data_IF_311547130502
#
_entry.id   IF_311547130502
#
_cell.length_a   1.000
_cell.length_b   1.000
_cell.length_c   1.000
_cell.angle_alpha   90.00
_cell.angle_beta   90.00
_cell.angle_gamma   90.00
#
_symmetry.space_group_name_H-M   'P 1'
#
loop_
_entity.id
_entity.type
_entity.pdbx_description
1 polymer ?
#
# COMPACT_ATOMS: atom_id res chain seq x y z
N UNK A 1 -3.05 2.38 -5.24
CA UNK A 1 -2.81 4.03 -5.93
C UNK A 1 -2.51 4.69 -4.66
N UNK A 2 -3.72 4.83 -4.53
CA UNK A 2 -3.29 5.68 -3.45
C UNK A 2 -1.73 5.37 -1.68
N UNK A 3 -1.82 3.98 -1.39
CA UNK A 3 -0.88 3.63 -0.63
C UNK A 3 0.42 4.21 -1.52
N UNK A 4 0.61 3.79 -2.58
CA UNK A 4 2.51 3.92 -3.20
C UNK A 4 2.53 5.42 -3.04
N UNK A 5 1.51 6.25 -3.52
CA UNK A 5 1.68 8.01 -3.33
C UNK A 5 1.96 8.21 -2.04
N UNK A 6 1.04 7.73 -1.18
CA UNK A 6 1.21 8.45 0.17
C UNK A 6 2.80 7.84 0.95
N UNK A 7 2.92 6.75 0.36
CA UNK A 7 4.52 6.02 0.61
C UNK A 7 5.47 7.05 0.10
N UNK A 8 5.78 7.81 -0.67
CA UNK A 8 6.36 8.19 -1.54
C UNK A 8 6.55 9.45 -0.80
N UNK A 9 5.12 10.08 -0.37
CA UNK A 9 4.98 11.47 0.38
C UNK A 9 6.11 11.09 1.73
N UNK A 10 6.05 9.87 2.54
CA UNK A 10 6.18 9.38 3.82
C UNK A 10 7.69 9.09 3.21
N UNK A 11 8.24 8.56 2.43
CA UNK A 11 9.73 8.74 1.94
C UNK A 11 10.41 10.11 2.27
N UNK A 12 9.68 10.95 1.62
CA UNK A 12 10.56 11.74 1.42
C UNK A 12 10.42 12.94 2.59
N UNK A 13 9.71 12.34 3.72
CA UNK A 13 9.62 13.42 5.26
C UNK A 13 10.39 12.73 5.41
N UNK A 14 10.52 11.10 5.41
CA UNK A 14 11.83 10.18 6.59
C UNK A 14 12.72 10.73 5.78
N UNK A 15 13.50 11.53 4.81
CA UNK A 15 14.65 11.21 4.29
C UNK A 15 15.22 10.29 4.19
N UNK A 16 14.14 9.19 3.29
CA UNK A 16 14.77 8.45 2.64
C UNK A 16 15.31 8.82 1.49
N UNK A 17 14.62 9.02 0.64
CA UNK A 17 14.95 10.00 -0.83
C UNK A 17 14.42 11.23 -0.82
N UNK A 18 14.50 12.25 -1.68
CA UNK A 18 14.44 13.19 -2.35
C UNK A 18 13.70 13.45 -3.36
N UNK A 19 13.42 14.71 -3.25
CA UNK A 19 12.42 15.25 -4.63
C UNK A 19 13.34 14.97 -5.97
N UNK A 20 14.82 14.86 -6.43
CA UNK A 20 15.21 14.84 -7.57
C UNK A 20 15.21 13.21 -7.50
N UNK A 21 15.46 12.35 -6.43
CA UNK A 21 15.50 10.96 -6.95
C UNK A 21 13.96 10.69 -7.31
N UNK A 22 12.67 11.33 -7.02
CA UNK A 22 11.36 10.76 -7.48
C UNK A 22 11.43 11.35 -9.20
N UNK A 23 12.20 12.22 -9.37
CA UNK A 23 11.62 13.41 -10.60
C UNK A 23 12.70 12.59 -11.84
N UNK A 24 13.62 11.05 -11.57
CA UNK A 24 14.05 10.81 -12.42
C UNK A 24 12.99 9.29 -12.98
N UNK A 25 12.22 9.79 -12.31
CA UNK A 25 10.68 8.45 -12.86
C UNK A 25 10.30 9.84 -13.45
N UNK A 26 10.02 9.86 -15.26
CA UNK A 26 9.18 10.35 -16.02
C UNK A 26 8.40 10.75 -15.88
N UNK A 27 7.15 9.94 -15.25
CA UNK A 27 5.67 10.03 -14.91
C UNK A 27 5.65 11.82 -14.17
N UNK A 28 6.92 11.51 -12.73
CA UNK A 28 6.58 12.26 -12.13
C UNK A 28 7.66 13.35 -12.07
N UNK A 29 8.23 13.51 -13.19
CA UNK A 29 9.34 14.81 -13.63
C UNK A 29 7.96 15.75 -14.39
N UNK A 30 6.91 14.81 -15.66
CA UNK A 30 6.18 15.80 -16.19
C UNK A 30 5.47 16.62 -15.35
N UNK A 31 4.37 15.78 -14.11
CA UNK A 31 3.87 16.49 -12.75
C UNK A 31 4.82 17.65 -12.50
N UNK A 32 6.44 17.46 -12.09
CA UNK A 32 7.15 18.33 -11.57
C UNK A 32 7.30 19.59 -12.63
N UNK A 33 7.25 19.73 -13.83
CA UNK A 33 7.38 20.90 -14.25
C UNK A 33 6.34 21.61 -15.12
N UNK A 34 5.36 20.77 -14.73
CA UNK A 34 3.46 21.56 -14.70
C UNK A 34 3.77 22.55 -13.70
N UNK A 35 4.33 21.95 -12.18
CA UNK A 35 3.74 23.13 -10.93
C UNK A 35 5.34 23.91 -10.50
N UNK A 36 6.57 23.34 -11.37
CA UNK A 36 7.84 24.04 -10.75
C UNK A 36 7.22 25.43 -10.99
N UNK A 37 6.66 26.20 -11.91
CA UNK A 37 6.43 27.95 -12.23
C UNK A 37 5.62 28.57 -11.49
N UNK A 38 4.66 27.49 -10.81
CA UNK A 38 3.26 28.54 -10.36
C UNK A 38 3.40 28.22 -8.47
N UNK A 39 4.37 27.95 -8.15
CA UNK A 39 4.24 28.03 -6.79
C UNK A 39 5.60 29.17 -6.11
N UNK A 40 4.67 30.25 -5.83
CA UNK A 40 5.65 31.16 -4.99
C UNK A 40 6.09 30.97 -3.69
N UNK A 41 7.27 31.25 -3.44
CA UNK A 41 8.40 30.98 -2.80
C UNK A 41 8.97 29.87 -2.29
N UNK A 42 8.90 29.24 -3.51
CA UNK A 42 9.92 27.75 -3.35
C UNK A 42 9.27 26.77 -2.26
N UNK A 43 8.29 26.64 -2.07
CA UNK A 43 8.09 25.81 -0.68
C UNK A 43 7.74 24.45 -1.01
N UNK A 44 8.46 23.82 -0.91
CA UNK A 44 9.28 22.56 -1.56
C UNK A 44 8.11 21.34 -0.52
N UNK A 45 7.43 21.52 0.25
CA UNK A 45 6.43 20.91 0.84
C UNK A 45 4.88 20.80 0.02
N UNK A 46 4.60 22.39 -0.22
CA UNK A 46 3.82 22.54 -1.59
C UNK A 46 3.56 21.80 -2.77
N UNK A 47 5.06 21.55 -3.14
CA UNK A 47 5.17 21.49 -4.13
C UNK A 47 5.10 19.62 -4.34
N UNK A 48 5.55 18.93 -3.26
CA UNK A 48 5.39 17.40 -3.04
C UNK A 48 3.88 17.13 -2.94
N UNK A 49 3.09 17.74 -2.18
CA UNK A 49 1.96 17.41 -1.85
C UNK A 49 1.00 18.02 -3.46
N UNK A 50 1.35 18.93 -4.44
CA UNK A 50 1.04 19.28 -5.97
C UNK A 50 0.84 18.09 -6.72
N UNK A 51 2.18 17.23 -6.58
CA UNK A 51 2.87 16.02 -7.51
C UNK A 51 2.14 14.40 -6.85
N UNK A 52 2.01 14.50 -5.87
CA UNK A 52 1.32 13.52 -5.13
C UNK A 52 -0.06 13.26 -5.31
N UNK A 53 -0.87 14.84 -5.37
CA UNK A 53 -2.53 14.86 -5.75
C UNK A 53 -2.56 14.40 -7.00
N UNK A 54 -1.81 15.51 -7.89
CA UNK A 54 -1.76 15.12 -9.40
C UNK A 54 -1.28 13.56 -9.95
N UNK A 55 -0.34 12.63 -9.41
CA UNK A 55 -0.39 11.75 -9.54
C UNK A 55 -1.60 10.76 -9.42
N UNK A 56 -1.96 10.69 -8.02
CA UNK A 56 -3.11 9.86 -7.84
C UNK A 56 -3.76 10.22 -8.69
N UNK A 57 -4.50 11.69 -8.72
CA UNK A 57 -5.62 11.78 -10.08
C UNK A 57 -5.89 11.51 -11.12
N UNK A 58 -4.35 11.33 -12.09
CA UNK A 58 -3.75 10.84 -13.47
C UNK A 58 -4.03 9.32 -13.31
N UNK A 59 -3.54 8.59 -12.20
CA UNK A 59 -3.24 7.39 -11.79
C UNK A 59 -5.07 6.60 -11.92
N UNK A 60 -6.21 7.55 -11.43
CA UNK A 60 -7.28 7.42 -11.39
C UNK A 60 -8.06 7.65 -12.38
N UNK A 61 -8.23 8.30 -12.81
CA UNK A 61 -8.60 8.74 -14.57
C UNK A 61 -8.04 7.65 -15.48
N UNK A 62 -6.87 7.42 -15.45
CA UNK A 62 -6.08 6.37 -16.35
C UNK A 62 -7.00 4.98 -16.05
N UNK A 63 -7.55 4.36 -14.83
CA UNK A 63 -7.75 3.56 -14.44
C UNK A 63 -9.28 3.41 -15.02
N UNK A 64 -10.15 4.32 -14.74
CA UNK A 64 -11.52 4.41 -14.74
C UNK A 64 -11.60 4.62 -16.51
N UNK A 65 -11.23 5.37 -17.16
CA UNK A 65 -10.89 4.97 -18.81
C UNK A 65 -10.50 3.64 -19.26
N UNK A 66 -9.47 3.03 -18.83
CA UNK A 66 -9.10 1.65 -19.42
C UNK A 66 -10.69 0.89 -19.20
N UNK A 67 -10.94 1.18 -18.17
CA UNK A 67 -11.71 0.42 -17.54
C UNK A 67 -12.97 0.44 -18.27
N UNK A 68 -13.64 1.57 -18.58
CA UNK A 68 -15.06 1.80 -19.50
C UNK A 68 -14.34 1.21 -20.95
N UNK A 69 -13.22 1.66 -21.19
CA UNK A 69 -13.07 0.79 -22.95
C UNK A 69 -12.79 -0.55 -22.87
N UNK A 70 -12.33 -1.57 -21.19
CA UNK A 70 -12.52 -2.83 -21.63
C UNK A 70 -14.42 -3.42 -21.33
N UNK A 71 -14.64 -2.75 -21.05
CA UNK A 71 -16.71 -2.95 -20.98
C UNK A 71 -17.17 -2.80 -21.73
N UNK A 72 -16.27 -1.65 -22.85
CA UNK A 72 -16.65 -1.70 -24.08
C UNK A 72 -16.76 -2.93 -25.16
N UNK A 73 -15.59 -3.22 -25.10
CA UNK A 73 -14.15 -4.11 -26.28
C UNK A 73 -14.73 -4.99 -26.06
N UNK A 74 -15.34 -5.80 -24.69
CA UNK A 74 -15.32 -7.02 -23.94
C UNK A 74 -17.30 -7.20 -23.88
N UNK A 75 -18.01 -5.80 -24.84
CA UNK A 75 -19.62 -6.02 -24.92
C UNK A 75 -20.13 -6.54 -23.20
N UNK A 76 -19.27 -6.03 -22.16
CA UNK A 76 -20.28 -6.61 -20.71
C UNK A 76 -21.78 -5.90 -20.77
N UNK A 77 -22.10 -6.73 -20.60
CA UNK A 77 -24.02 -6.13 -19.77
C UNK A 77 -24.42 -6.84 -18.98
N UNK A 78 -23.54 -7.78 -18.16
CA UNK A 78 -24.33 -8.02 -16.69
C UNK A 78 -22.94 -8.91 -16.25
N UNK A 79 -23.14 -9.01 -14.94
CA UNK A 79 -22.49 -9.58 -14.04
C UNK A 79 -21.70 -10.69 -14.34
N UNK A 80 -22.54 -11.95 -15.00
CA UNK A 80 -22.41 -12.81 -15.49
C UNK A 80 -21.09 -12.53 -16.60
N UNK A 81 -21.46 -12.07 -17.49
CA UNK A 81 -20.35 -11.45 -18.57
C UNK A 81 -19.28 -10.92 -18.15
N UNK A 82 -19.37 -10.69 -16.62
CA UNK A 82 -17.71 -10.31 -16.20
C UNK A 82 -16.96 -11.83 -15.79
N UNK A 83 -17.98 -12.37 -14.96
CA UNK A 83 -17.47 -13.45 -14.43
C UNK A 83 -16.71 -14.95 -15.68
N UNK A 84 -17.64 -14.40 -17.44
CA UNK A 84 -16.75 -15.50 -18.19
C UNK A 84 -15.20 -14.57 -18.81
N UNK A 85 -15.16 -13.80 -18.35
CA UNK A 85 -13.74 -13.08 -18.61
C UNK A 85 -12.77 -13.97 -18.26
N UNK A 86 -11.71 -14.07 -18.75
CA UNK A 86 -9.88 -14.22 -18.62
C UNK A 86 -9.19 -13.53 -17.54
N UNK A 87 -9.46 -12.17 -18.42
CA UNK A 87 -8.73 -11.07 -17.75
C UNK A 87 -9.67 -10.05 -16.96
N UNK A 88 -8.32 -9.46 -15.66
CA UNK A 88 -9.55 -8.39 -14.79
C UNK A 88 -10.10 -7.21 -16.26
N UNK A 89 -11.25 -6.95 -16.02
CA UNK A 89 -11.69 -5.08 -16.28
C UNK A 89 -10.99 -4.27 -16.03
N UNK A 90 -11.09 -4.50 -14.88
CA UNK A 90 -10.18 -2.91 -13.90
C UNK A 90 -8.97 -3.03 -13.95
N UNK A 91 -8.06 -2.50 -14.76
CA UNK A 91 -6.97 -2.26 -14.88
C UNK A 91 -5.86 -1.28 -15.45
N UNK A 92 -4.81 -0.77 -15.21
CA UNK A 92 -4.25 0.00 -16.33
C UNK A 92 -4.28 0.21 -17.79
N UNK A 93 -4.12 1.24 -18.10
CA UNK A 93 -3.43 1.12 -19.73
C UNK A 93 -2.07 0.28 -19.60
N UNK A 94 -1.63 0.01 -20.57
CA UNK A 94 -0.41 -0.87 -20.31
C UNK A 94 0.77 0.46 -20.72
N UNK A 95 0.55 1.75 -20.99
CA UNK A 95 1.45 3.56 -20.35
C UNK A 95 1.29 3.36 -18.78
N UNK A 96 -0.13 3.27 -18.10
CA UNK A 96 0.11 3.46 -16.51
C UNK A 96 0.29 2.19 -16.10
N UNK A 97 0.52 0.89 -16.20
CA UNK A 97 0.79 -0.32 -16.06
C UNK A 97 2.56 -0.34 -15.66
N UNK A 98 3.19 0.53 -16.70
CA UNK A 98 4.63 0.66 -16.85
C UNK A 98 4.81 1.83 -15.65
N UNK A 99 4.41 2.79 -15.52
CA UNK A 99 4.29 3.44 -14.43
C UNK A 99 3.88 3.36 -13.16
N UNK A 100 3.39 2.48 -12.76
CA UNK A 100 2.66 1.73 -11.69
C UNK A 100 4.30 0.69 -11.53
N UNK A 101 4.67 -0.40 -12.39
CA UNK A 101 5.69 -0.98 -12.35
C UNK A 101 7.10 0.22 -11.81
N UNK A 102 6.97 0.97 -12.20
CA UNK A 102 8.54 1.92 -12.02
C UNK A 102 8.53 2.34 -10.41
N UNK A 103 7.01 2.69 -10.14
CA UNK A 103 6.73 3.40 -8.80
C UNK A 103 6.64 2.58 -8.17
N UNK A 104 6.33 1.31 -8.19
CA UNK A 104 6.76 -0.11 -7.35
C UNK A 104 7.50 -0.19 -7.20
N UNK A 105 9.04 -0.22 -8.00
CA UNK A 105 10.18 -0.85 -8.27
C UNK A 105 11.27 0.28 -7.38
N UNK A 106 10.88 1.97 -7.34
CA UNK A 106 11.52 2.62 -7.15
C UNK A 106 11.13 2.47 -5.20
N UNK A 107 9.59 2.55 -4.96
CA UNK A 107 9.65 2.12 -3.20
C UNK A 107 10.07 1.07 -2.50
N UNK A 108 10.28 0.16 -3.92
CA UNK A 108 11.07 -1.04 -3.09
C UNK A 108 12.57 -0.57 -3.01
N UNK A 109 13.50 -0.12 -4.01
CA UNK A 109 14.31 -0.41 -3.57
C UNK A 109 14.78 0.69 -2.30
N UNK A 110 13.91 1.86 -2.71
CA UNK A 110 14.54 3.09 -1.67
C UNK A 110 13.68 3.41 -0.51
N UNK A 111 12.73 3.01 -0.27
CA UNK A 111 11.77 2.80 1.08
C UNK A 111 11.91 1.30 1.33
N UNK A 112 10.83 0.26 0.77
CA UNK A 112 11.29 -0.86 1.43
C UNK A 112 11.99 -1.44 2.13
N UNK A 113 12.91 -1.63 1.23
CA UNK A 113 14.26 -2.44 1.73
C UNK A 113 15.39 -1.50 2.67
N UNK A 114 14.79 -0.32 3.38
CA UNK A 114 15.69 0.56 3.74
C UNK A 114 15.75 -0.17 5.51
N UNK A 115 17.25 -0.51 5.84
CA UNK A 115 17.70 -1.07 7.12
C UNK A 115 16.68 -0.49 8.07
N UNK A 116 16.34 0.95 8.36
CA UNK A 116 15.39 1.54 9.14
C UNK A 116 14.03 0.60 9.12
N UNK A 117 13.26 0.51 8.00
CA UNK A 117 12.79 -0.07 7.90
C UNK A 117 12.39 -1.31 8.03
N UNK A 118 12.65 -2.09 7.74
CA UNK A 118 13.18 -3.83 7.72
C UNK A 118 13.58 -4.38 9.61
N UNK A 119 14.42 -3.36 10.13
CA UNK A 119 14.60 -3.56 11.44
C UNK A 119 13.18 -3.65 12.19
N UNK A 120 12.28 -2.27 12.26
CA UNK A 120 11.19 -2.08 12.52
C UNK A 120 9.75 -3.25 12.12
N UNK A 121 9.85 -3.62 10.87
CA UNK A 121 8.82 -4.81 10.27
C UNK A 121 9.49 -5.87 10.88
N UNK A 122 11.21 -6.21 11.08
CA UNK A 122 11.46 -8.04 11.60
C UNK A 122 10.74 -7.47 13.19
N UNK A 123 10.92 -6.46 13.87
CA UNK A 123 10.36 -6.44 15.15
C UNK A 123 9.11 -6.36 15.16
N UNK A 124 8.34 -6.07 14.68
CA UNK A 124 6.95 -6.64 14.75
C UNK A 124 6.70 -7.85 14.39
N UNK A 125 7.50 -8.37 13.01
CA UNK A 125 7.16 -9.78 12.83
C UNK A 125 7.73 -10.76 14.04
N UNK A 126 8.79 -10.17 15.09
CA UNK A 126 8.86 -11.06 16.06
C UNK A 126 8.06 -11.13 17.12
N UNK A 127 7.14 -9.72 17.15
CA UNK A 127 6.26 -9.69 18.24
C UNK A 127 4.90 -10.46 18.28
N UNK A 128 4.51 -10.75 16.68
CA UNK A 128 3.66 -11.30 16.34
C UNK A 128 3.77 -12.94 16.28
N UNK A 129 5.07 -12.90 16.13
CA UNK A 129 5.20 -14.44 16.33
C UNK A 129 5.14 -15.14 17.44
N UNK A 130 5.90 -14.59 18.54
CA UNK A 130 5.57 -14.40 19.79
C UNK A 130 4.55 -14.53 20.41
N UNK A 131 3.24 -13.71 20.40
CA UNK A 131 1.87 -13.38 20.76
C UNK A 131 1.26 -14.98 20.25
N UNK A 132 1.48 -15.08 18.68
CA UNK A 132 0.86 -16.53 18.16
C UNK A 132 1.21 -17.90 19.53
N UNK A 133 2.42 -17.82 19.54
CA UNK A 133 2.91 -18.99 20.15
C UNK A 133 2.50 -18.92 21.95
N UNK A 134 2.77 -17.98 22.39
CA UNK A 134 2.28 -17.78 23.68
C UNK A 134 0.79 -17.99 23.93
N UNK A 135 -0.18 -17.08 22.93
CA UNK A 135 -1.67 -17.55 23.11
C UNK A 135 -1.94 -19.04 22.48
N UNK A 136 -1.63 -19.45 21.99
CA UNK A 136 -1.73 -21.54 21.43
C UNK A 136 -1.43 -21.30 22.99
N UNK A 137 -0.53 -21.45 23.62
CA UNK A 137 -0.39 -22.17 25.13
C UNK A 137 -1.47 -22.13 25.86
N UNK A 138 -1.77 -21.35 25.93
CA UNK A 138 -3.42 -21.15 26.85
C UNK A 138 -4.40 -20.42 26.04
N UNK A 139 -4.76 -20.60 25.04
CA UNK A 139 -5.94 -20.11 24.20
C UNK A 139 -7.16 -19.45 24.76
N UNK A 140 -7.44 -20.39 25.86
CA UNK A 140 -8.56 -20.44 26.64
C UNK A 140 -8.41 -18.93 27.49
N UNK A 141 -7.48 -18.10 27.65
CA UNK A 141 -7.01 -17.02 28.39
C UNK A 141 -7.49 -15.96 27.57
N UNK A 142 -7.65 -16.03 26.44
CA UNK A 142 -7.82 -14.86 24.95
C UNK A 142 -9.24 -15.01 24.46
N UNK A 143 -9.35 -16.78 24.29
CA UNK A 143 -10.47 -16.32 23.21
C UNK A 143 -11.67 -17.47 24.09
N UNK A 144 -12.74 -17.22 23.62
CA UNK A 144 -13.96 -18.59 24.04
C UNK A 144 -13.73 -19.52 23.41
N UNK A 145 -14.24 -20.54 24.01
CA UNK A 145 -14.23 -22.02 23.60
C UNK A 145 -14.45 -22.20 22.34
N UNK A 146 -15.67 -21.52 21.82
CA UNK A 146 -16.52 -21.72 20.58
C UNK A 146 -15.91 -21.10 19.36
N UNK A 147 -15.26 -20.24 19.65
CA UNK A 147 -13.89 -19.77 18.61
C UNK A 147 -12.84 -21.06 18.54
N UNK A 148 -12.35 -21.80 19.38
CA UNK A 148 -11.27 -22.71 19.26
C UNK A 148 -12.32 -24.02 18.83
N UNK A 149 -12.90 -23.99 18.58
CA UNK A 149 -14.34 -25.88 18.12
C UNK A 149 -13.28 -26.08 16.69
N UNK A 150 -13.43 -25.41 15.81
CA UNK A 150 -13.15 -25.89 14.17
C UNK A 150 -11.59 -25.79 13.98
N UNK A 151 -11.00 -24.64 13.97
CA UNK A 151 -9.48 -24.51 14.14
C UNK A 151 -9.04 -23.07 15.18
N UNK A 152 -8.50 -23.64 16.16
CA UNK A 152 -7.71 -23.17 16.45
C UNK A 152 -6.59 -21.85 16.42
N UNK A 153 -6.01 -22.74 15.05
CA UNK A 153 -4.94 -22.03 14.98
C UNK A 153 -5.32 -20.45 14.24
N UNK A 154 -6.54 -20.90 13.50
CA UNK A 154 -7.34 -19.67 12.37
C UNK A 154 -7.61 -18.81 13.47
N UNK A 155 -8.20 -19.30 14.49
CA UNK A 155 -9.28 -18.00 15.77
C UNK A 155 -7.92 -17.27 16.33
N UNK A 156 -6.84 -17.96 16.70
CA UNK A 156 -5.80 -17.53 17.18
C UNK A 156 -5.03 -16.30 15.95
N UNK A 157 -5.37 -16.38 14.96
CA UNK A 157 -4.63 -15.47 14.11
C UNK A 157 -5.50 -14.76 14.21
N UNK A 158 -6.57 -14.32 13.73
CA UNK A 158 -7.54 -13.94 13.97
C UNK A 158 -7.55 -12.82 14.99
N UNK A 159 -7.52 -13.50 15.96
CA UNK A 159 -7.50 -12.64 17.23
C UNK A 159 -6.18 -11.90 17.42
N UNK A 160 -5.25 -11.87 16.64
CA UNK A 160 -4.23 -11.26 16.88
C UNK A 160 -3.90 -10.38 15.54
N UNK A 161 -4.48 -10.01 15.40
CA UNK A 161 -4.94 -9.69 13.68
C UNK A 161 -6.07 -8.43 13.87
N UNK A 162 -6.50 -8.58 14.73
CA UNK A 162 -7.41 -7.48 14.95
C UNK A 162 -6.98 -6.82 15.98
N UNK A 163 -6.29 -6.50 16.74
CA UNK A 163 -5.35 -5.79 17.56
C UNK A 163 -5.01 -4.74 16.62
N UNK A 164 -4.45 -3.37 17.34
CA UNK A 164 -3.91 -2.47 17.24
C UNK A 164 -2.73 -2.76 17.52
N UNK A 165 -1.20 -1.81 17.06
CA UNK A 165 0.19 -2.26 17.04
C UNK A 165 0.21 -2.06 18.55
N UNK A 166 -0.16 -1.27 19.33
CA UNK A 166 0.32 -0.86 20.51
C UNK A 166 -0.47 -1.74 21.66
N UNK A 167 -1.74 -2.63 21.28
CA UNK A 167 -2.21 -3.48 22.02
C UNK A 167 -1.52 -4.76 22.14
N UNK A 168 -0.95 -4.92 20.70
CA UNK A 168 -0.10 -5.75 20.44
C UNK A 168 1.49 -5.83 21.13
N UNK A 169 1.60 -4.78 21.27
CA UNK A 169 3.26 -4.65 21.53
C UNK A 169 3.13 -4.83 23.43
N UNK A 170 1.93 -3.94 23.96
CA UNK A 170 1.60 -4.38 25.10
C UNK A 170 1.22 -5.56 25.61
N UNK A 171 0.80 -6.28 25.14
CA UNK A 171 0.04 -7.41 25.66
C UNK A 171 1.73 -8.73 25.35
N UNK A 172 2.73 -8.15 24.68
CA UNK A 172 3.46 -8.66 24.37
C UNK A 172 4.38 -8.82 26.00
N UNK A 173 4.07 -7.30 26.01
CA UNK A 173 5.76 -7.03 27.55
C UNK A 173 4.87 -7.74 28.61
N UNK A 174 3.22 -8.24 28.61
CA UNK A 174 3.21 -8.90 29.85
C UNK A 174 3.32 -9.96 30.01
N UNK A 175 3.69 -10.46 28.85
CA UNK A 175 4.35 -12.08 28.72
C UNK A 175 5.78 -12.16 29.80
#
# INVERSE_FOLDING_TARGET
IAYNNHDIQDGIRAKMFNLNDLIEINFFKDIYKSHKNNIKNNNKDILIYQIIRDSIDLMVRDLIKNTKNNLKTNKVKSLQDVYKLEEPIVCFSSKFLKIEKEVRFFLRSKMYNNKKVLLKNNHGKKIVTKLFYKITKKPNKFLNANHLKNDPNRAIADFISGMTDRYAINLHKSF
#
